data_IF_981117096631
#
_entry.id   IF_981117096631
#
_cell.length_a   1.000
_cell.length_b   1.000
_cell.length_c   1.000
_cell.angle_alpha   90.00
_cell.angle_beta   90.00
_cell.angle_gamma   90.00
#
_symmetry.space_group_name_H-M   'P 1'
#
loop_
_entity.id
_entity.type
_entity.pdbx_description
1 polymer ?
#
# COMPACT_ATOMS: atom_id res chain seq x y z
N UNK A 1 -17.16 43.79 18.12
CA UNK A 1 -17.92 42.77 19.03
C UNK A 1 -17.02 41.21 18.74
N UNK A 2 -16.26 41.53 19.59
CA UNK A 2 -15.52 39.41 19.30
C UNK A 2 -16.55 38.36 19.33
N UNK A 3 -16.65 37.90 18.42
CA UNK A 3 -17.56 36.60 17.91
C UNK A 3 -17.39 35.52 18.90
N UNK A 4 -18.18 35.08 20.18
CA UNK A 4 -18.34 34.68 20.86
C UNK A 4 -17.76 32.83 20.84
N UNK A 5 -16.74 32.55 20.49
CA UNK A 5 -15.57 31.32 20.68
C UNK A 5 -16.32 30.58 21.53
N UNK A 6 -17.21 30.06 21.91
CA UNK A 6 -17.57 29.53 23.23
C UNK A 6 -16.38 28.53 23.12
N UNK A 7 -15.53 29.04 24.46
CA UNK A 7 -14.46 28.31 24.75
C UNK A 7 -14.44 26.67 25.31
N UNK A 8 -13.90 25.58 24.44
CA UNK A 8 -14.11 24.39 25.22
C UNK A 8 -13.05 24.25 25.96
N UNK A 9 -13.95 23.55 27.17
CA UNK A 9 -13.46 23.40 28.18
C UNK A 9 -13.98 21.86 29.03
N UNK A 10 -13.12 21.47 29.71
CA UNK A 10 -13.75 20.24 30.56
C UNK A 10 -13.42 20.08 31.84
N UNK A 11 -14.04 20.14 32.78
CA UNK A 11 -13.63 20.17 33.88
C UNK A 11 -13.67 18.57 34.67
N UNK A 12 -13.19 18.58 35.95
CA UNK A 12 -12.35 18.12 36.82
C UNK A 12 -13.54 16.57 37.50
N UNK A 13 -14.72 16.85 36.97
CA UNK A 13 -15.45 15.59 37.00
C UNK A 13 -15.68 15.12 35.87
N UNK A 14 -15.95 15.61 34.75
CA UNK A 14 -15.51 14.73 33.20
C UNK A 14 -14.18 13.81 33.56
N UNK A 15 -13.42 14.72 33.93
CA UNK A 15 -11.69 13.91 33.61
C UNK A 15 -11.72 12.77 34.77
N UNK A 16 -12.34 12.81 35.59
CA UNK A 16 -12.83 11.54 37.26
C UNK A 16 -13.36 10.39 36.38
N UNK A 17 -14.60 10.71 36.12
CA UNK A 17 -15.84 9.89 35.20
C UNK A 17 -14.20 9.17 34.17
N UNK A 18 -13.89 9.56 32.98
CA UNK A 18 -13.30 8.95 32.48
C UNK A 18 -11.88 8.24 32.53
N UNK A 19 -10.99 8.64 33.43
CA UNK A 19 -9.78 7.97 33.79
C UNK A 19 -10.27 7.22 35.24
N UNK A 20 -11.33 7.00 35.54
CA UNK A 20 -11.42 5.90 36.67
C UNK A 20 -11.27 6.49 38.09
N UNK A 21 -10.44 7.86 37.72
CA UNK A 21 -9.43 8.38 38.64
C UNK A 21 -11.08 8.90 40.17
N UNK A 22 -10.37 8.87 41.31
CA UNK A 22 -11.50 9.63 42.55
C UNK A 22 -11.24 11.17 42.45
N UNK A 23 -12.25 11.33 42.47
CA UNK A 23 -12.58 13.16 41.88
C UNK A 23 -11.46 14.43 42.70
N UNK A 24 -11.51 13.84 44.34
CA UNK A 24 -10.20 15.03 44.96
C UNK A 24 -9.09 14.41 44.50
N UNK A 25 -8.49 13.07 44.22
CA UNK A 25 -7.63 13.00 43.02
C UNK A 25 -7.14 13.93 42.16
N UNK A 26 -8.19 14.10 41.29
CA UNK A 26 -8.12 14.86 40.28
C UNK A 26 -8.01 16.43 40.62
N UNK A 27 -8.17 16.76 41.72
CA UNK A 27 -8.43 18.28 42.04
C UNK A 27 -7.33 18.52 42.78
N UNK A 28 -6.52 17.41 43.49
CA UNK A 28 -5.13 17.44 44.29
C UNK A 28 -4.32 17.57 43.00
N UNK A 29 -3.98 16.78 41.82
CA UNK A 29 -3.41 17.06 40.80
C UNK A 29 -3.59 18.46 39.97
N UNK A 30 -4.68 18.89 39.91
CA UNK A 30 -4.87 20.40 39.34
C UNK A 30 -4.32 21.15 40.36
N UNK A 31 -4.74 21.42 41.34
CA UNK A 31 -4.28 22.34 42.11
C UNK A 31 -2.41 22.20 42.16
N UNK A 32 -1.62 20.76 42.24
CA UNK A 32 -0.45 20.89 42.04
C UNK A 32 -0.02 21.80 41.02
N UNK A 33 -0.97 21.75 39.88
CA UNK A 33 -0.35 22.00 38.25
C UNK A 33 -0.35 23.32 38.67
N UNK A 34 -1.57 23.95 39.20
CA UNK A 34 -1.82 25.63 39.17
C UNK A 34 -0.79 26.30 40.09
N UNK A 35 -0.34 25.23 40.99
CA UNK A 35 0.86 26.03 42.23
C UNK A 35 1.81 25.82 41.03
N UNK A 36 2.64 25.06 40.12
CA UNK A 36 3.65 24.90 39.40
C UNK A 36 3.65 25.98 38.05
N UNK A 37 2.44 26.60 37.92
CA UNK A 37 1.96 27.14 36.73
C UNK A 37 2.02 28.91 37.08
N UNK A 38 1.78 28.62 38.40
CA UNK A 38 1.07 30.28 39.10
C UNK A 38 -0.06 30.20 38.96
N UNK A 39 -1.29 30.67 39.92
CA UNK A 39 -2.57 30.54 39.39
C UNK A 39 -3.41 31.72 38.78
N UNK A 40 -2.51 32.91 38.00
CA UNK A 40 -3.35 34.11 37.26
C UNK A 40 -2.77 33.32 35.96
N UNK A 41 -2.11 32.12 35.51
CA UNK A 41 -1.70 31.82 34.50
C UNK A 41 -2.31 30.27 33.90
N UNK A 42 -2.96 29.90 34.78
CA UNK A 42 -3.65 28.58 34.85
C UNK A 42 -4.56 28.04 33.94
N UNK A 43 -5.34 29.11 33.67
CA UNK A 43 -6.54 29.10 32.83
C UNK A 43 -7.84 28.32 33.24
N UNK A 44 -7.50 28.07 34.86
CA UNK A 44 -8.75 26.92 35.43
C UNK A 44 -9.04 27.95 36.28
N UNK A 45 -10.81 27.89 35.83
CA UNK A 45 -11.90 28.61 37.04
C UNK A 45 -12.40 27.73 37.96
N UNK A 46 -12.85 27.84 38.90
CA UNK A 46 -13.10 27.32 40.17
C UNK A 46 -15.27 27.23 39.95
N UNK A 47 -15.53 25.99 39.88
CA UNK A 47 -17.19 26.32 39.58
C UNK A 47 -17.19 25.07 41.37
N UNK A 48 -19.08 24.76 41.19
CA UNK A 48 -19.40 24.16 42.15
C UNK A 48 -20.26 23.02 41.33
N UNK A 49 -20.42 21.70 41.86
CA UNK A 49 -21.65 20.72 41.30
C UNK A 49 -22.61 20.04 42.74
N UNK A 50 -23.94 19.57 42.02
CA UNK A 50 -24.24 19.23 43.09
C UNK A 50 -24.69 17.68 42.94
N UNK A 51 -24.17 17.12 44.35
CA UNK A 51 -24.59 15.46 44.66
C UNK A 51 -25.96 15.03 44.39
N UNK A 52 -26.14 14.00 43.89
CA UNK A 52 -26.96 13.10 44.01
C UNK A 52 -27.73 12.96 45.59
N UNK A 53 -27.29 13.23 46.62
CA UNK A 53 -27.43 13.55 47.47
C UNK A 53 -27.94 14.94 47.80
N UNK A 54 -28.07 15.74 47.29
CA UNK A 54 -28.04 17.22 47.42
C UNK A 54 -26.83 18.44 48.18
N UNK A 55 -25.62 17.06 48.25
CA UNK A 55 -24.22 18.41 48.59
C UNK A 55 -23.80 18.91 47.14
N UNK A 56 -23.41 19.96 47.37
CA UNK A 56 -22.63 21.03 46.42
C UNK A 56 -20.70 20.86 46.91
N UNK A 57 -20.11 20.64 46.00
CA UNK A 57 -18.84 20.43 45.92
C UNK A 57 -18.12 21.00 44.93
N UNK A 58 -16.93 21.52 45.49
CA UNK A 58 -15.97 22.17 44.49
C UNK A 58 -15.94 21.38 42.93
N UNK A 59 -15.42 21.85 42.08
CA UNK A 59 -15.14 21.37 40.52
C UNK A 59 -14.46 22.47 39.69
N UNK A 60 -13.29 21.85 39.45
CA UNK A 60 -12.13 23.34 38.31
C UNK A 60 -13.24 22.66 37.18
N UNK A 61 -13.20 23.73 36.32
CA UNK A 61 -12.94 23.79 34.93
C UNK A 61 -11.46 24.28 33.86
N UNK A 62 -11.61 23.36 33.11
CA UNK A 62 -9.86 23.17 32.69
C UNK A 62 -10.04 24.15 30.92
N UNK A 63 -9.00 24.76 30.30
CA UNK A 63 -8.88 25.57 29.32
C UNK A 63 -7.99 24.10 28.75
N UNK A 64 -7.76 23.99 27.58
CA UNK A 64 -7.23 23.11 26.70
C UNK A 64 -5.53 22.88 27.25
N UNK A 65 -5.17 23.63 27.26
CA UNK A 65 -3.66 23.55 27.76
C UNK A 65 -3.61 23.18 29.36
N UNK A 66 -4.54 23.68 29.91
CA UNK A 66 -4.17 23.19 31.43
C UNK A 66 -4.90 21.64 31.19
N UNK A 67 -5.79 20.82 30.48
CA UNK A 67 -6.15 20.06 30.82
C UNK A 67 -4.87 18.71 30.15
N UNK A 68 -4.40 19.32 29.23
CA UNK A 68 -2.92 18.20 28.32
C UNK A 68 -1.62 18.47 29.10
N UNK A 69 -1.56 19.82 30.19
CA UNK A 69 -0.54 19.62 31.24
C UNK A 69 -0.97 19.09 32.18
N UNK A 70 -2.31 18.56 32.82
CA UNK A 70 -2.62 17.83 33.97
C UNK A 70 -2.67 16.42 33.68
N UNK A 71 -2.49 15.87 32.15
CA UNK A 71 -2.77 14.55 31.81
C UNK A 71 -0.67 13.84 31.47
N UNK A 72 -0.32 14.84 31.65
CA UNK A 72 1.41 14.48 31.08
C UNK A 72 1.75 13.65 32.46
N UNK A 73 1.46 13.86 33.52
CA UNK A 73 1.63 13.03 34.68
C UNK A 73 0.90 11.58 34.66
N UNK A 74 -0.20 11.52 34.06
CA UNK A 74 -0.60 10.70 33.90
C UNK A 74 -0.36 8.66 33.29
N UNK A 75 -0.65 7.97 33.41
CA UNK A 75 -0.53 7.04 32.48
C UNK A 75 -1.08 7.60 31.03
N UNK A 76 -0.04 6.43 30.07
CA UNK A 76 -0.50 6.29 28.59
C UNK A 76 -1.67 5.97 28.75
N UNK A 77 -2.78 5.13 28.99
CA UNK A 77 -4.02 4.69 28.78
C UNK A 77 -4.95 6.05 29.14
N UNK A 78 -4.57 6.57 30.03
CA UNK A 78 -5.56 7.77 30.64
C UNK A 78 -5.74 9.19 29.85
N UNK A 79 -4.36 9.16 29.41
CA UNK A 79 -3.78 9.97 28.32
C UNK A 79 -4.79 10.16 27.28
N UNK A 80 -4.57 8.63 26.31
CA UNK A 80 -5.54 8.51 25.48
C UNK A 80 -6.78 8.72 25.35
N UNK A 81 -7.88 8.35 26.59
CA UNK A 81 -8.94 8.74 27.04
C UNK A 81 -9.21 10.35 26.90
N UNK A 82 -8.71 10.55 27.69
CA UNK A 82 -8.59 12.36 27.76
C UNK A 82 -8.13 12.78 26.55
N UNK A 83 -7.44 12.59 25.87
CA UNK A 83 -7.44 13.34 24.54
C UNK A 83 -8.42 13.09 23.38
N UNK A 84 -8.69 11.98 23.37
CA UNK A 84 -10.34 11.53 22.36
C UNK A 84 -10.91 11.97 22.88
N UNK A 85 -11.46 12.19 24.07
CA UNK A 85 -12.78 13.20 24.30
C UNK A 85 -12.65 14.77 23.69
N UNK A 86 -11.16 15.09 24.26
CA UNK A 86 -11.01 16.73 23.66
C UNK A 86 -10.89 16.58 22.36
N UNK A 87 -10.35 16.14 20.86
CA UNK A 87 -10.77 15.67 20.13
C UNK A 87 -12.40 15.59 19.64
N UNK A 88 -13.33 15.40 20.58
CA UNK A 88 -15.12 15.25 19.85
C UNK A 88 -15.51 15.98 20.65
N UNK A 89 -14.58 17.23 21.50
CA UNK A 89 -15.34 18.23 21.68
C UNK A 89 -14.92 19.51 20.64
N UNK A 90 -13.69 18.95 20.55
CA UNK A 90 -13.07 20.34 19.25
C UNK A 90 -14.05 20.21 18.00
N UNK A 91 -14.21 18.80 17.96
CA UNK A 91 -14.95 18.62 16.75
C UNK A 91 -16.59 19.16 16.30
N UNK A 92 -16.95 18.81 17.81
CA UNK A 92 -18.52 19.36 18.19
C UNK A 92 -18.77 20.71 18.18
N UNK A 93 -18.02 21.55 18.45
CA UNK A 93 -17.63 22.69 18.45
C UNK A 93 -17.25 23.66 17.32
N UNK A 94 -16.68 22.76 16.51
CA UNK A 94 -16.18 23.52 15.02
C UNK A 94 -15.96 22.20 13.79
N UNK A 95 -17.66 22.19 13.42
CA UNK A 95 -17.75 20.89 12.56
C UNK A 95 -17.03 21.79 10.92
N UNK A 96 -16.98 22.85 11.02
CA UNK A 96 -16.13 23.44 9.59
C UNK A 96 -14.61 22.94 9.10
N UNK A 97 -14.21 22.93 10.35
CA UNK A 97 -12.72 22.44 10.74
C UNK A 97 -12.62 21.04 9.41
N UNK A 98 -13.24 20.27 10.23
CA UNK A 98 -13.16 18.88 9.66
C UNK A 98 -13.40 18.46 8.13
N UNK A 99 -14.73 19.36 8.08
CA UNK A 99 -15.30 19.35 6.56
C UNK A 99 -14.14 20.06 5.70
N UNK A 100 -13.60 21.04 6.07
CA UNK A 100 -12.68 22.23 5.36
C UNK A 100 -11.21 21.33 4.76
N UNK A 101 -10.97 20.53 5.31
CA UNK A 101 -9.71 19.58 5.51
C UNK A 101 -9.88 18.60 4.79
N UNK A 102 -11.11 18.02 4.69
CA UNK A 102 -11.63 16.99 4.07
C UNK A 102 -11.95 17.42 2.18
N UNK A 103 -12.44 18.65 2.22
CA UNK A 103 -13.00 19.26 1.07
C UNK A 103 -11.56 19.60 0.42
N UNK A 104 -10.77 20.05 0.89
CA UNK A 104 -9.32 20.31 0.27
C UNK A 104 -8.51 19.09 -0.04
N UNK A 105 -8.63 17.94 0.46
CA UNK A 105 -7.75 16.63 -0.02
C UNK A 105 -8.83 16.24 -1.19
N UNK A 106 -10.07 16.45 -1.11
CA UNK A 106 -10.73 15.41 -1.92
C UNK A 106 -10.79 16.18 -3.35
N UNK A 107 -10.54 17.70 -2.87
CA UNK A 107 -10.22 18.36 -4.26
C UNK A 107 -8.95 18.19 -5.02
N UNK A 108 -7.97 17.97 -4.30
CA UNK A 108 -6.26 17.67 -4.74
C UNK A 108 -6.88 16.52 -5.28
N UNK A 109 -7.03 15.46 -4.77
CA UNK A 109 -7.43 14.16 -5.52
C UNK A 109 -7.82 14.05 -6.45
N UNK A 110 -9.39 14.95 -7.04
CA UNK A 110 -9.80 15.18 -7.99
C UNK A 110 -9.15 15.28 -9.21
N UNK A 111 -8.21 16.63 -8.80
CA UNK A 111 -7.72 17.45 -10.14
C UNK A 111 -6.45 16.30 -9.93
N UNK A 112 -6.10 15.72 -9.42
CA UNK A 112 -4.94 14.60 -9.90
C UNK A 112 -5.20 13.71 -10.69
N UNK A 113 -6.07 12.95 -10.37
CA UNK A 113 -6.85 11.74 -10.99
C UNK A 113 -7.57 12.56 -12.37
N UNK A 114 -7.98 13.95 -12.40
CA UNK A 114 -8.16 14.45 -13.94
C UNK A 114 -7.37 14.52 -15.07
N UNK A 115 -6.49 15.24 -14.37
CA UNK A 115 -4.57 15.34 -15.11
C UNK A 115 -4.28 14.38 -15.41
N UNK A 116 -4.50 12.76 -14.88
CA UNK A 116 -4.13 11.50 -15.64
C UNK A 116 -4.90 10.69 -16.34
N UNK A 117 -6.48 11.10 -16.25
CA UNK A 117 -6.95 10.84 -16.77
C UNK A 117 -6.53 10.48 -18.79
N UNK A 118 -6.48 11.78 -19.26
CA UNK A 118 -5.95 12.08 -20.72
C UNK A 118 -5.03 10.76 -21.08
N UNK A 119 -3.79 10.62 -20.06
CA UNK A 119 -2.91 9.42 -20.49
C UNK A 119 -3.45 8.48 -20.51
N UNK A 120 -4.25 8.03 -19.34
CA UNK A 120 -4.87 6.67 -19.24
C UNK A 120 -5.56 6.13 -20.66
N UNK A 121 -6.54 7.33 -21.40
CA UNK A 121 -7.22 7.32 -22.15
C UNK A 121 -6.32 7.03 -23.39
N UNK A 122 -5.74 7.06 -23.74
CA UNK A 122 -4.12 7.66 -24.82
C UNK A 122 -3.90 5.87 -24.58
N UNK A 123 -3.40 5.50 -23.27
CA UNK A 123 -2.93 4.34 -23.26
C UNK A 123 -3.80 2.94 -23.03
N UNK A 124 -5.31 3.25 -23.18
CA UNK A 124 -6.42 2.23 -23.16
C UNK A 124 -6.60 2.27 -25.04
N UNK A 125 -6.42 3.13 -25.80
CA UNK A 125 -6.76 3.57 -27.23
C UNK A 125 -5.43 2.76 -27.77
N UNK A 126 -4.61 2.75 -27.30
CA UNK A 126 -3.22 1.80 -27.90
C UNK A 126 -3.21 0.58 -27.66
N UNK A 127 -3.73 0.12 -26.70
CA UNK A 127 -4.03 -1.11 -26.09
C UNK A 127 -5.33 -1.68 -27.05
N UNK A 128 -6.16 -1.12 -27.37
CA UNK A 128 -6.79 -1.54 -28.03
C UNK A 128 -6.54 -1.93 -29.53
N UNK A 129 -6.15 -0.73 -30.13
CA UNK A 129 -6.05 -0.62 -31.64
C UNK A 129 -4.54 -1.04 -32.18
N UNK A 130 -3.44 -0.72 -31.44
CA UNK A 130 -1.99 -1.21 -31.81
C UNK A 130 -1.67 -2.11 -31.04
N UNK A 131 -2.08 -2.27 -29.53
CA UNK A 131 -1.31 -3.20 -28.63
C UNK A 131 -0.15 -3.02 -28.54
N UNK A 132 0.79 -3.47 -27.05
CA UNK A 132 2.12 -3.38 -26.37
C UNK A 132 3.01 -4.38 -27.12
N UNK A 133 4.49 -4.12 -27.13
CA UNK A 133 5.47 -4.88 -27.59
C UNK A 133 5.43 -6.36 -26.16
N UNK A 134 5.77 -6.74 -26.19
CA UNK A 134 5.99 -8.10 -24.87
C UNK A 134 6.65 -7.15 -23.97
N UNK A 135 7.79 -6.71 -24.25
CA UNK A 135 8.48 -6.05 -22.86
C UNK A 135 7.52 -4.89 -22.56
N UNK A 136 7.15 -4.11 -23.14
CA UNK A 136 5.70 -3.09 -22.30
C UNK A 136 4.71 -3.21 -22.33
N UNK A 137 4.05 -4.46 -22.45
CA UNK A 137 3.02 -5.19 -21.50
C UNK A 137 3.40 -5.81 -20.64
N UNK A 138 4.38 -6.17 -20.27
CA UNK A 138 5.61 -7.15 -18.92
C UNK A 138 5.37 -5.69 -17.87
N UNK A 139 6.28 -4.95 -18.32
CA UNK A 139 6.18 -3.28 -17.73
C UNK A 139 4.74 -3.21 -16.68
N UNK A 140 3.53 -2.63 -17.37
CA UNK A 140 2.46 -2.70 -17.49
C UNK A 140 1.73 -3.68 -16.53
N UNK A 141 2.11 -4.95 -16.75
CA UNK A 141 1.70 -5.72 -15.85
C UNK A 141 2.39 -6.20 -14.33
N UNK A 142 3.72 -5.16 -14.25
CA UNK A 142 4.24 -5.81 -13.10
C UNK A 142 4.62 -6.90 -13.09
N UNK A 143 5.18 -7.69 -14.69
CA UNK A 143 5.94 -9.21 -14.57
C UNK A 143 7.70 -8.47 -14.82
N UNK A 144 8.32 -9.05 -14.02
CA UNK A 144 10.03 -8.75 -14.26
C UNK A 144 10.46 -9.99 -15.10
N UNK A 145 11.61 -9.35 -15.71
CA UNK A 145 12.53 -10.55 -16.24
C UNK A 145 11.80 -10.70 -17.98
N UNK A 146 11.38 -10.00 -18.76
CA UNK A 146 10.50 -10.20 -19.75
C UNK A 146 10.89 -11.23 -20.76
N UNK A 147 12.50 -10.72 -20.95
CA UNK A 147 12.81 -12.05 -22.20
C UNK A 147 13.25 -13.47 -21.43
N UNK A 148 13.41 -13.33 -19.99
CA UNK A 148 13.41 -14.83 -19.29
C UNK A 148 12.14 -15.32 -18.97
N UNK A 149 10.97 -14.72 -18.83
CA UNK A 149 9.41 -14.93 -19.13
C UNK A 149 9.42 -15.98 -20.34
N UNK A 150 9.51 -14.91 -21.73
CA UNK A 150 9.64 -15.67 -22.58
C UNK A 150 10.12 -16.56 -23.42
N UNK A 151 11.43 -16.99 -22.88
CA UNK A 151 12.27 -18.02 -22.48
C UNK A 151 11.14 -19.17 -22.18
N UNK A 152 10.71 -19.09 -20.85
CA UNK A 152 10.38 -19.91 -19.91
C UNK A 152 8.86 -20.08 -21.11
N UNK A 153 8.20 -19.46 -21.13
CA UNK A 153 7.26 -19.30 -22.15
C UNK A 153 7.22 -20.60 -23.37
N UNK A 154 8.18 -20.42 -24.06
CA UNK A 154 8.31 -21.35 -25.40
C UNK A 154 8.92 -22.79 -24.50
N UNK A 155 10.05 -22.77 -23.31
CA UNK A 155 10.17 -24.23 -23.35
C UNK A 155 9.17 -24.82 -22.54
N UNK A 156 8.24 -24.01 -21.99
CA UNK A 156 6.69 -24.49 -21.46
C UNK A 156 5.69 -24.79 -22.64
N UNK A 157 6.11 -25.16 -24.00
CA UNK A 157 5.33 -25.14 -25.33
C UNK A 157 4.67 -23.56 -25.75
N UNK A 158 4.25 -22.76 -24.59
CA UNK A 158 3.32 -21.60 -24.79
C UNK A 158 3.89 -20.36 -25.53
N UNK A 159 4.94 -20.42 -26.25
CA UNK A 159 5.33 -20.07 -27.20
C UNK A 159 6.54 -20.76 -28.17
N UNK A 160 6.87 -20.28 -29.41
CA UNK A 160 7.70 -20.89 -30.11
C UNK A 160 8.67 -19.75 -30.88
N UNK A 161 9.74 -20.10 -31.42
CA UNK A 161 10.85 -19.73 -31.78
C UNK A 161 10.51 -20.07 -33.23
N UNK A 162 10.93 -19.46 -34.50
CA UNK A 162 11.27 -19.97 -35.58
C UNK A 162 12.07 -18.96 -36.22
N UNK A 163 13.24 -19.05 -37.16
CA UNK A 163 14.17 -17.95 -37.71
C UNK A 163 14.30 -16.82 -36.94
N UNK A 164 14.55 -17.00 -35.66
CA UNK A 164 15.01 -15.85 -34.73
C UNK A 164 13.44 -15.17 -34.48
N UNK A 165 12.81 -15.49 -34.99
CA UNK A 165 11.48 -14.65 -34.92
C UNK A 165 10.31 -15.46 -33.48
N UNK A 166 9.82 -15.10 -32.72
CA UNK A 166 8.95 -15.79 -31.46
C UNK A 166 7.43 -15.39 -31.90
N UNK A 167 6.64 -16.71 -31.80
CA UNK A 167 5.49 -15.99 -31.59
C UNK A 167 4.58 -16.98 -30.50
N UNK A 168 3.41 -16.96 -30.23
CA UNK A 168 2.83 -17.09 -28.68
C UNK A 168 1.57 -17.89 -29.36
N UNK A 169 1.58 -19.54 -29.02
CA UNK A 169 1.00 -20.41 -29.02
C UNK A 169 -0.68 -19.85 -29.06
N UNK A 170 -1.80 -20.63 -30.15
CA UNK A 170 -2.99 -19.99 -30.84
C UNK A 170 -4.15 -19.27 -29.72
N UNK A 171 -4.03 -20.27 -28.59
CA UNK A 171 -4.93 -19.90 -27.34
C UNK A 171 -4.33 -18.56 -26.91
N UNK A 172 -3.60 -18.30 -27.04
CA UNK A 172 -3.24 -16.56 -26.30
C UNK A 172 -4.13 -15.64 -27.38
N UNK A 173 -4.32 -15.57 -29.21
CA UNK A 173 -4.76 -15.13 -29.94
C UNK A 173 -6.27 -15.22 -29.64
N UNK A 174 -6.67 -16.38 -29.80
CA UNK A 174 -7.95 -17.01 -30.12
C UNK A 174 -8.63 -16.25 -28.55
N UNK A 175 -8.24 -16.47 -26.98
CA UNK A 175 -9.11 -15.56 -26.21
C UNK A 175 -8.76 -14.14 -26.01
N UNK A 176 -7.66 -13.31 -26.93
CA UNK A 176 -7.65 -12.10 -27.56
C UNK A 176 -6.73 -11.47 -26.39
N UNK A 177 -6.13 -12.12 -25.64
CA UNK A 177 -4.76 -11.60 -24.93
C UNK A 177 -4.03 -10.86 -25.80
N UNK A 178 -3.34 -11.55 -27.00
CA UNK A 178 -2.41 -11.04 -27.99
C UNK A 178 -2.73 -11.38 -29.55
N UNK A 179 -2.63 -10.48 -30.13
CA UNK A 179 -2.66 -10.26 -31.64
C UNK A 179 -1.23 -10.77 -32.30
N UNK A 180 -1.63 -11.29 -33.95
CA UNK A 180 -0.68 -11.41 -34.41
C UNK A 180 -0.41 -10.59 -35.25
N UNK A 181 1.03 -10.11 -35.87
CA UNK A 181 1.50 -9.08 -36.55
C UNK A 181 2.49 -9.62 -37.61
N UNK A 182 2.08 -9.29 -38.79
CA UNK A 182 2.95 -9.64 -39.70
C UNK A 182 4.76 -9.19 -39.87
N UNK A 183 5.23 -10.01 -40.61
CA UNK A 183 7.02 -9.57 -40.52
C UNK A 183 7.22 -8.03 -41.43
N UNK A 184 6.20 -7.60 -41.65
CA UNK A 184 6.99 -6.36 -42.77
C UNK A 184 6.20 -4.55 -41.16
N UNK A 185 5.82 -5.37 -40.52
CA UNK A 185 5.79 -4.63 -38.88
C UNK A 185 7.06 -4.27 -38.30
N UNK A 186 7.49 -2.27 -38.49
CA UNK A 186 8.47 -2.13 -37.62
C UNK A 186 8.93 -2.35 -36.28
N UNK A 187 7.34 -2.59 -35.50
CA UNK A 187 8.13 -2.99 -34.12
C UNK A 187 9.05 -4.44 -34.13
N UNK A 188 8.34 -5.78 -35.11
CA UNK A 188 9.39 -6.94 -34.92
C UNK A 188 10.91 -6.76 -35.28
N UNK A 189 11.14 -5.63 -36.28
CA UNK A 189 12.34 -5.49 -36.75
C UNK A 189 13.57 -5.32 -35.31
N UNK A 190 12.73 -4.40 -34.39
CA UNK A 190 13.44 -3.89 -33.06
C UNK A 190 13.06 -5.24 -32.15
N UNK A 191 12.20 -6.00 -31.73
CA UNK A 191 12.16 -7.07 -31.25
C UNK A 191 11.24 -8.52 -31.13
N UNK A 192 11.89 -8.95 -32.46
CA UNK A 192 11.48 -10.05 -33.46
C UNK A 192 10.20 -10.64 -32.75
N UNK A 193 9.73 -10.20 -32.02
CA UNK A 193 7.99 -10.72 -31.77
C UNK A 193 7.04 -10.51 -32.95
N UNK A 194 6.37 -11.77 -33.16
CA UNK A 194 5.25 -11.70 -34.25
C UNK A 194 3.95 -11.73 -33.50
N UNK A 195 4.22 -10.92 -32.35
CA UNK A 195 2.71 -10.80 -31.75
C UNK A 195 2.92 -9.90 -31.21
N UNK A 196 1.77 -8.77 -30.62
CA UNK A 196 1.38 -7.49 -29.90
C UNK A 196 0.43 -8.07 -28.51
N UNK A 197 0.56 -8.16 -27.33
CA UNK A 197 -0.11 -8.29 -26.07
C UNK A 197 -1.46 -6.95 -26.26
N UNK A 198 -2.58 -7.47 -25.64
CA UNK A 198 -3.62 -6.12 -26.17
C UNK A 198 -3.88 -5.97 -25.02
N UNK A 199 -4.36 -4.90 -24.80
CA UNK A 199 -5.02 -4.87 -22.97
C UNK A 199 -5.81 -5.44 -22.16
N UNK A 200 -6.70 -6.24 -22.82
CA UNK A 200 -7.19 -7.57 -22.35
C UNK A 200 -5.87 -8.26 -21.73
N UNK A 201 -4.95 -9.21 -22.60
CA UNK A 201 -3.71 -9.64 -22.45
C UNK A 201 -3.11 -9.08 -21.24
N UNK A 202 -2.81 -7.46 -20.83
CA UNK A 202 -2.34 -7.01 -19.95
C UNK A 202 -3.32 -7.31 -18.91
N UNK A 203 -4.67 -6.92 -18.66
CA UNK A 203 -5.50 -6.82 -17.77
C UNK A 203 -5.93 -8.54 -17.26
N UNK A 204 -5.77 -9.06 -18.08
CA UNK A 204 -6.63 -10.37 -17.66
C UNK A 204 -5.81 -11.68 -17.86
N UNK A 205 -4.64 -11.35 -18.43
CA UNK A 205 -3.46 -12.27 -18.28
C UNK A 205 -1.93 -12.51 -17.56
N UNK A 206 -1.56 -11.17 -17.96
CA UNK A 206 -0.42 -10.72 -17.22
C UNK A 206 -0.36 -10.02 -16.26
N UNK A 207 -0.94 -9.21 -15.85
CA UNK A 207 -0.95 -8.50 -14.25
C UNK A 207 -1.76 -9.38 -13.20
N UNK A 208 -3.04 -10.40 -13.34
CA UNK A 208 -3.33 -11.09 -12.40
C UNK A 208 -2.14 -12.10 -11.91
N UNK A 209 -1.65 -12.69 -13.18
CA UNK A 209 -0.63 -14.00 -13.03
C UNK A 209 0.82 -13.33 -12.91
N UNK A 210 1.46 -12.10 -12.53
CA UNK A 210 2.68 -11.61 -12.71
C UNK A 210 3.57 -12.38 -11.38
N UNK A 211 2.66 -12.65 -10.08
CA UNK A 211 3.05 -13.32 -8.83
C UNK A 211 3.51 -15.00 -9.35
N UNK A 212 2.47 -15.45 -9.71
CA UNK A 212 2.99 -16.63 -10.60
C UNK A 212 3.80 -17.19 -11.51
N UNK A 213 3.54 -15.97 -12.36
CA UNK A 213 4.71 -15.86 -13.41
C UNK A 213 6.71 -15.71 -12.61
N UNK A 214 6.25 -15.12 -11.73
CA UNK A 214 7.84 -14.68 -10.85
C UNK A 214 8.44 -16.12 -10.12
N UNK A 215 7.38 -16.55 -9.59
CA UNK A 215 7.85 -17.82 -8.71
C UNK A 215 8.22 -18.91 -9.61
N UNK A 216 7.35 -18.86 -10.73
CA UNK A 216 7.36 -19.82 -12.53
C UNK A 216 8.67 -20.12 -12.80
N UNK A 217 9.59 -18.39 -12.68
CA UNK A 217 10.78 -18.01 -13.21
C UNK A 217 11.33 -18.53 -12.51
N UNK A 218 11.38 -18.48 -10.51
CA UNK A 218 12.23 -18.70 -10.05
C UNK A 218 12.48 -20.13 -10.50
N UNK A 219 11.57 -20.80 -10.45
CA UNK A 219 11.63 -22.28 -10.08
C UNK A 219 12.52 -22.75 -11.80
N UNK A 220 11.93 -22.40 -12.57
CA UNK A 220 12.56 -22.63 -13.95
C UNK A 220 14.20 -22.67 -14.00
N UNK A 221 13.92 -21.35 -13.63
CA UNK A 221 16.11 -21.48 -13.45
C UNK A 221 16.44 -21.94 -12.46
N UNK A 222 15.96 -22.96 -11.71
CA UNK A 222 16.71 -23.80 -10.92
C UNK A 222 17.47 -25.03 -11.41
N UNK A 223 19.03 -25.49 -11.23
CA UNK A 223 19.38 -26.43 -11.54
C UNK A 223 18.40 -27.96 -12.11
N UNK A 224 18.72 -28.54 -13.09
CA UNK A 224 17.22 -29.96 -13.11
C UNK A 224 18.65 -30.77 -12.47
N UNK A 225 18.27 -31.20 -11.02
CA UNK A 225 18.91 -32.24 -10.85
C UNK A 225 18.39 -33.36 -11.55
N UNK A 226 20.26 -33.65 -11.96
CA UNK A 226 20.44 -34.89 -12.89
C UNK A 226 20.94 -35.77 -11.98
N UNK A 227 20.41 -36.97 -11.76
CA UNK A 227 20.29 -38.31 -11.41
C UNK A 227 21.62 -38.96 -12.46
N UNK A 228 22.77 -39.72 -11.67
CA UNK A 228 23.36 -40.70 -12.38
C UNK A 228 22.82 -42.21 -11.62
N UNK A 229 23.50 -42.61 -12.30
CA UNK A 229 22.78 -44.18 -12.40
C UNK A 229 23.06 -44.65 -10.66
N UNK A 230 23.52 -44.08 -9.74
CA UNK A 230 23.98 -44.36 -8.48
C UNK A 230 23.25 -44.09 -7.54
N UNK A 231 22.40 -42.47 -8.28
CA UNK A 231 21.73 -41.94 -6.99
C UNK A 231 22.03 -40.54 -6.63
N UNK A 232 23.39 -40.23 -7.31
CA UNK A 232 24.19 -38.49 -6.72
C UNK A 232 23.53 -37.72 -7.77
N UNK A 233 23.05 -36.19 -7.29
CA UNK A 233 23.09 -35.06 -7.71
C UNK A 233 24.44 -34.26 -8.56
N UNK A 234 24.34 -34.46 -9.44
CA UNK A 234 25.48 -33.30 -10.58
C UNK A 234 24.93 -32.19 -10.48
N UNK A 235 25.65 -31.43 -10.33
CA UNK A 235 25.58 -29.71 -10.24
C UNK A 235 25.52 -29.20 -11.97
N UNK A 236 25.34 -29.65 -12.96
CA UNK A 236 25.69 -28.96 -14.54
C UNK A 236 26.14 -27.46 -14.39
N UNK A 237 27.03 -26.81 -14.66
CA UNK A 237 27.27 -25.27 -14.70
C UNK A 237 27.93 -24.73 -16.13
N UNK A 238 26.79 -24.19 -16.76
CA UNK A 238 27.50 -23.85 -18.04
C UNK A 238 26.52 -22.62 -18.51
N UNK A 239 26.76 -21.35 -19.72
CA UNK A 239 26.04 -21.45 -20.84
C UNK A 239 25.22 -22.41 -21.53
N UNK A 240 24.20 -23.01 -21.79
CA UNK A 240 23.64 -23.94 -22.45
C UNK A 240 23.44 -24.96 -21.62
N UNK A 241 23.85 -25.50 -20.35
CA UNK A 241 23.46 -26.56 -18.97
C UNK A 241 21.91 -26.51 -19.27
N UNK A 242 21.37 -25.86 -19.89
CA UNK A 242 19.83 -25.41 -19.20
C UNK A 242 19.31 -27.19 -20.30
N UNK A 243 18.77 -28.25 -19.45
CA UNK A 243 18.13 -29.55 -20.27
C UNK A 243 19.23 -30.41 -20.24
N UNK A 244 20.60 -29.95 -20.00
CA UNK A 244 21.54 -31.51 -20.33
C UNK A 244 20.83 -32.54 -18.97
N UNK A 245 21.65 -33.86 -19.55
CA UNK A 245 21.15 -35.06 -18.71
C UNK A 245 22.36 -35.80 -18.57
N UNK A 246 22.75 -36.59 -18.07
CA UNK A 246 23.86 -37.63 -17.56
C UNK A 246 24.27 -38.18 -19.51
N UNK A 247 23.54 -38.49 -20.23
CA UNK A 247 23.55 -39.02 -21.36
C UNK A 247 24.41 -37.60 -22.31
N UNK A 248 24.18 -36.59 -21.47
CA UNK A 248 24.96 -35.87 -23.10
C UNK A 248 26.21 -34.96 -22.54
N UNK A 249 26.53 -35.39 -21.25
CA UNK A 249 27.70 -34.93 -20.74
C UNK A 249 29.16 -36.07 -21.63
N UNK A 250 30.30 -35.64 -22.12
CA UNK A 250 31.28 -36.00 -22.65
C UNK A 250 32.06 -37.10 -21.83
N UNK A 251 31.68 -38.76 -22.04
CA UNK A 251 32.21 -39.35 -21.43
C UNK A 251 33.64 -39.22 -20.99
N UNK A 252 34.09 -39.16 -19.97
CA UNK A 252 35.39 -38.34 -19.67
C UNK A 252 36.43 -39.99 -20.41
N UNK A 253 37.27 -39.81 -20.93
CA UNK A 253 38.62 -40.43 -21.18
C UNK A 253 39.38 -41.21 -20.14
N UNK A 254 38.93 -42.15 -19.20
CA UNK A 254 39.45 -43.03 -18.68
C UNK A 254 41.19 -43.18 -19.42
N UNK A 255 41.63 -42.03 -18.57
CA UNK A 255 43.13 -42.06 -18.40
C UNK A 255 44.07 -41.79 -20.05
#
# INVERSE_FOLDING_TARGET
MFNGIKEITMNTIEIAAMTGKRHDHVLRDVDRVIAQVGAPKSGATESSYTTAQGKVLRMLVLNKQMVFTLITGYDTGLRHTVVGRWIELEQSANPAFASQAITATLNDLQTRVDAMAPAYDEHVRKGRTSGYTWREACRLAGVENPDKVLAMLVDKGLARRSNGLTSLAPKFIERGDAKRVSKANKAIQLTGHLFKVTLKGVDEWLRPNAENIAKALIEHRKPRPVVDNDGYVIDIKGEGAARMTTAHLPKEVTQ
#
